data_IF_095219626910
#
_entry.id   IF_095219626910
#
_cell.length_a   1.000
_cell.length_b   1.000
_cell.length_c   1.000
_cell.angle_alpha   90.00
_cell.angle_beta   90.00
_cell.angle_gamma   90.00
#
_symmetry.space_group_name_H-M   'P 1'
#
loop_
_entity.id
_entity.type
_entity.pdbx_description
1 polymer ?
#
# COMPACT_ATOMS: atom_id res chain seq x y z
N UNK A 1 31.85 23.15 -18.32
CA UNK A 1 31.98 21.60 -17.29
C UNK A 1 31.15 22.46 -15.82
N UNK A 2 31.67 23.04 -15.49
CA UNK A 2 30.54 23.30 -13.94
C UNK A 2 29.44 24.19 -13.68
N UNK A 3 29.21 25.12 -14.93
CA UNK A 3 27.14 25.04 -14.96
C UNK A 3 26.68 24.14 -15.15
N UNK A 4 27.03 22.76 -16.20
CA UNK A 4 26.10 21.56 -16.43
C UNK A 4 26.18 20.71 -15.34
N UNK A 5 27.32 20.60 -14.24
CA UNK A 5 27.16 20.33 -12.86
C UNK A 5 26.43 20.89 -11.87
N UNK A 6 26.79 21.86 -11.93
CA UNK A 6 26.12 23.01 -11.09
C UNK A 6 24.14 22.72 -11.45
N UNK A 7 23.79 22.67 -12.53
CA UNK A 7 22.41 22.88 -12.96
C UNK A 7 22.14 21.29 -12.43
N UNK A 8 22.50 20.28 -13.03
CA UNK A 8 22.30 18.72 -12.00
C UNK A 8 21.95 18.94 -10.97
N UNK A 9 23.22 19.75 -10.29
CA UNK A 9 22.94 19.37 -8.60
C UNK A 9 21.33 19.66 -8.02
N UNK A 10 21.33 21.15 -8.74
CA UNK A 10 19.84 22.14 -8.36
C UNK A 10 18.62 21.23 -8.57
N UNK A 11 18.96 20.47 -10.05
CA UNK A 11 17.82 19.63 -10.79
C UNK A 11 17.24 18.14 -9.67
N UNK A 12 18.82 17.59 -9.09
CA UNK A 12 18.84 16.67 -8.12
C UNK A 12 17.93 17.47 -6.57
N UNK A 13 18.50 18.34 -6.09
CA UNK A 13 18.01 19.26 -4.82
C UNK A 13 16.59 19.17 -4.89
N UNK A 14 15.75 20.06 -6.18
CA UNK A 14 14.80 19.79 -6.95
C UNK A 14 14.03 19.27 -6.39
N UNK A 15 14.42 18.16 -7.20
CA UNK A 15 13.52 16.66 -7.39
C UNK A 15 13.44 16.12 -5.92
N UNK A 16 15.11 15.94 -4.71
CA UNK A 16 14.29 15.72 -3.76
C UNK A 16 13.40 16.42 -2.94
N UNK A 17 13.12 17.60 -2.95
CA UNK A 17 12.36 18.57 -2.66
C UNK A 17 11.13 18.63 -2.32
N UNK A 18 11.04 17.81 -3.74
CA UNK A 18 9.74 17.60 -4.41
C UNK A 18 8.96 15.95 -3.97
N UNK A 19 10.29 15.20 -3.86
CA UNK A 19 9.87 14.23 -3.60
C UNK A 19 9.47 13.15 -1.83
N UNK A 20 10.43 14.56 -1.10
CA UNK A 20 10.48 14.31 0.45
C UNK A 20 8.87 14.52 1.11
N UNK A 21 8.27 15.51 0.46
CA UNK A 21 6.56 15.47 1.21
C UNK A 21 5.76 14.13 1.15
N UNK A 22 6.23 13.47 -0.48
CA UNK A 22 4.94 12.62 -0.66
C UNK A 22 5.64 11.58 -0.12
N UNK A 23 7.60 11.08 0.34
CA UNK A 23 7.63 10.20 1.33
C UNK A 23 7.36 9.99 2.68
N UNK A 24 7.30 11.08 2.94
CA UNK A 24 6.80 11.34 4.31
C UNK A 24 5.27 11.19 4.46
N UNK A 25 4.48 11.00 3.36
CA UNK A 25 2.84 10.72 3.54
C UNK A 25 2.58 9.58 3.16
N UNK A 26 3.78 8.81 2.68
CA UNK A 26 3.74 7.26 2.30
C UNK A 26 3.53 6.91 3.87
N UNK A 27 4.70 6.88 4.21
CA UNK A 27 5.42 6.52 5.19
C UNK A 27 3.99 6.75 6.45
N UNK A 28 3.62 8.20 6.62
CA UNK A 28 2.38 8.05 7.43
C UNK A 28 1.60 7.63 7.18
N UNK A 29 1.02 6.97 6.19
CA UNK A 29 -0.18 6.10 6.12
C UNK A 29 -0.24 4.93 5.96
N UNK A 30 1.52 4.49 5.48
CA UNK A 30 1.34 2.80 5.72
C UNK A 30 1.49 2.50 7.52
N UNK A 31 1.72 3.92 8.19
CA UNK A 31 1.42 3.63 9.64
C UNK A 31 0.74 3.62 10.02
N UNK A 32 -0.38 4.36 9.53
CA UNK A 32 -2.17 4.29 9.45
C UNK A 32 -2.56 3.21 9.35
N UNK A 33 -2.05 2.51 8.60
CA UNK A 33 -2.93 1.33 7.84
C UNK A 33 -2.29 0.30 8.43
N UNK A 34 -0.95 0.07 9.02
CA UNK A 34 -0.31 -0.36 9.81
C UNK A 34 -0.77 -0.89 11.69
N UNK A 35 -1.55 0.44 11.97
CA UNK A 35 -2.58 0.44 13.25
C UNK A 35 -4.01 0.17 13.14
N UNK A 36 -4.84 0.39 11.95
CA UNK A 36 -6.16 -0.03 11.39
C UNK A 36 -5.71 -1.49 11.71
N UNK A 37 -4.88 -2.02 10.83
CA UNK A 37 -4.71 -3.64 11.02
C UNK A 37 -4.48 -3.83 12.22
N UNK A 38 -3.59 -3.80 13.00
CA UNK A 38 -3.71 -3.89 14.31
C UNK A 38 -4.70 -4.18 15.60
N UNK A 39 -5.56 -2.64 14.90
CA UNK A 39 -6.60 -2.41 15.95
C UNK A 39 -8.06 -3.30 15.96
N UNK A 40 -8.34 -3.14 14.10
CA UNK A 40 -9.03 -4.92 13.74
C UNK A 40 -8.66 -5.71 13.48
N UNK A 41 -7.67 -6.24 14.19
CA UNK A 41 -7.09 -7.73 13.89
C UNK A 41 -6.76 -7.99 12.26
N UNK A 42 -6.39 -7.42 11.76
CA UNK A 42 -6.51 -7.91 10.26
C UNK A 42 -4.98 -8.63 10.23
N UNK A 43 -5.09 -10.27 9.96
CA UNK A 43 -4.26 -10.60 9.24
C UNK A 43 -4.14 -11.39 8.15
N UNK A 44 -2.96 -11.77 7.18
CA UNK A 44 -2.51 -12.34 5.98
C UNK A 44 -2.81 -13.98 6.76
N UNK A 45 -3.96 -14.67 6.30
CA UNK A 45 -3.96 -16.41 6.49
C UNK A 45 -2.98 -16.85 5.94
N UNK A 46 -2.88 -18.05 6.26
CA UNK A 46 -1.75 -18.90 5.39
C UNK A 46 -1.81 -18.94 4.07
N UNK A 47 -3.69 -19.42 3.61
CA UNK A 47 -4.34 -19.91 2.57
C UNK A 47 -3.94 -18.59 1.76
N UNK A 48 -3.56 -17.04 2.37
CA UNK A 48 -3.60 -15.65 1.45
C UNK A 48 -1.91 -15.91 0.88
N UNK A 49 -0.81 -16.47 1.90
CA UNK A 49 0.21 -16.43 1.67
C UNK A 49 0.60 -17.71 0.63
N UNK A 50 0.02 -18.34 0.60
CA UNK A 50 0.11 -19.76 -0.07
C UNK A 50 -0.49 -19.22 -1.81
N UNK A 51 -1.58 -18.22 -1.60
CA UNK A 51 -2.10 -17.76 -3.16
C UNK A 51 -1.08 -16.64 -3.73
N UNK A 52 -0.65 -16.02 -3.09
CA UNK A 52 0.65 -14.84 -3.01
C UNK A 52 1.97 -15.36 -3.78
N UNK A 53 2.44 -16.54 -2.80
CA UNK A 53 3.52 -17.02 -3.47
C UNK A 53 3.73 -18.23 -4.90
N UNK A 54 2.36 -18.94 -4.71
CA UNK A 54 1.74 -19.41 -5.86
C UNK A 54 1.38 -18.16 -7.69
N UNK A 55 1.46 -16.83 -7.03
CA UNK A 55 1.28 -16.07 -7.95
C UNK A 55 2.62 -15.83 -8.50
N UNK A 56 3.43 -15.17 -7.47
CA UNK A 56 4.56 -15.08 -7.82
C UNK A 56 5.82 -16.19 -8.42
N UNK A 57 5.23 -17.45 -8.00
CA UNK A 57 6.18 -18.14 -8.44
C UNK A 57 5.51 -18.39 -10.11
N UNK A 58 4.39 -17.90 -10.99
CA UNK A 58 3.91 -18.46 -11.63
C UNK A 58 4.44 -17.43 -12.61
N UNK A 59 3.88 -15.76 -11.87
CA UNK A 59 4.82 -14.72 -12.71
C UNK A 59 6.18 -14.82 -12.84
N UNK A 60 7.07 -15.57 -12.25
CA UNK A 60 8.47 -15.56 -12.59
C UNK A 60 9.03 -17.01 -12.93
N UNK A 61 7.58 -17.75 -13.12
CA UNK A 61 8.40 -19.58 -14.11
C UNK A 61 9.18 -19.86 -12.66
N UNK A 62 9.15 -19.68 -11.42
CA UNK A 62 9.60 -20.62 -10.32
C UNK A 62 8.88 -21.74 -10.01
N UNK A 63 9.55 -22.63 -8.95
CA UNK A 63 8.84 -23.54 -8.44
C UNK A 63 8.20 -22.31 -7.11
N UNK A 64 7.60 -22.58 -6.21
CA UNK A 64 6.51 -22.35 -4.72
C UNK A 64 8.15 -22.35 -3.92
N UNK A 65 8.98 -23.69 -3.63
CA UNK A 65 9.49 -23.57 -2.47
C UNK A 65 10.60 -22.82 -2.71
N UNK A 66 11.10 -22.58 -4.21
CA UNK A 66 12.42 -21.29 -4.20
C UNK A 66 11.79 -19.99 -4.12
N UNK A 67 10.38 -19.91 -4.70
CA UNK A 67 9.61 -18.43 -3.97
C UNK A 67 9.95 -18.01 -2.43
N UNK A 68 9.60 -18.87 -1.90
CA UNK A 68 9.30 -19.25 -0.24
C UNK A 68 11.15 -18.52 0.41
N UNK A 69 12.22 -19.28 -0.51
CA UNK A 69 13.49 -19.24 -0.01
C UNK A 69 14.05 -17.94 -0.28
N UNK A 70 13.22 -16.87 -1.18
CA UNK A 70 14.06 -15.78 -1.79
C UNK A 70 13.55 -14.57 -0.90
N UNK A 71 11.84 -15.07 -0.71
CA UNK A 71 11.31 -14.17 -0.08
C UNK A 71 11.21 -14.20 1.55
N UNK A 72 10.97 -12.86 2.55
CA UNK A 72 10.74 -12.75 3.48
C UNK A 72 9.31 -13.19 3.33
N UNK A 73 9.23 -13.93 4.42
CA UNK A 73 7.28 -14.83 4.13
C UNK A 73 6.65 -13.41 5.38
N UNK A 74 7.39 -13.39 6.75
CA UNK A 74 6.76 -12.34 7.63
C UNK A 74 6.38 -10.89 6.92
N UNK A 75 7.45 -10.46 6.36
CA UNK A 75 7.08 -9.22 4.80
C UNK A 75 6.08 -9.03 4.30
N UNK A 76 5.92 -10.39 3.70
CA UNK A 76 4.45 -10.63 2.55
C UNK A 76 3.52 -10.62 3.32
N UNK A 77 3.24 -11.54 4.60
CA UNK A 77 2.53 -11.44 5.28
C UNK A 77 1.88 -10.08 5.95
N UNK A 78 3.10 -9.11 6.28
CA UNK A 78 2.53 -8.11 6.73
C UNK A 78 2.29 -6.95 5.47
N UNK A 79 2.36 -7.30 4.50
CA UNK A 79 1.78 -6.24 3.10
C UNK A 79 0.72 -6.82 2.51
N UNK A 80 0.63 -8.56 2.71
CA UNK A 80 -0.98 -8.91 2.47
C UNK A 80 -2.08 -8.33 3.59
N UNK A 81 -1.51 -8.08 5.25
CA UNK A 81 -2.95 -7.45 6.14
C UNK A 81 -2.40 -6.08 5.52
N UNK A 82 -1.72 -5.02 5.15
CA UNK A 82 -1.74 -3.88 4.76
C UNK A 82 -3.17 -3.62 3.52
N UNK A 83 -2.79 -4.57 2.42
CA UNK A 83 -3.62 -4.25 1.53
C UNK A 83 -4.53 -4.94 2.62
N UNK A 84 -5.40 -5.78 2.78
CA UNK A 84 -6.64 -5.97 3.68
C UNK A 84 -6.96 -4.52 3.77
N UNK A 85 -6.38 -4.26 5.16
CA UNK A 85 -6.51 -2.69 5.65
C UNK A 85 -6.67 -1.78 4.67
N UNK A 86 -6.72 -1.87 3.27
CA UNK A 86 -6.94 -0.81 2.46
C UNK A 86 -8.26 -0.63 2.12
N UNK A 87 -8.65 -2.69 1.76
CA UNK A 87 -9.43 -2.61 1.35
C UNK A 87 -10.85 -2.51 2.45
N UNK A 88 -10.27 -2.60 3.83
CA UNK A 88 -11.47 -2.84 4.91
C UNK A 88 -11.76 -0.90 4.70
N UNK A 89 -11.06 0.03 4.85
CA UNK A 89 -10.99 1.46 4.46
C UNK A 89 -12.20 1.48 3.49
N UNK A 90 -11.59 1.22 2.10
CA UNK A 90 -12.16 1.35 0.93
C UNK A 90 -14.18 0.69 1.12
N UNK A 91 -14.19 -0.21 1.67
CA UNK A 91 -15.73 -0.56 1.73
C UNK A 91 -16.26 0.66 2.88
N UNK A 92 -15.99 0.84 3.86
CA UNK A 92 -16.51 1.60 4.87
C UNK A 92 -16.32 2.93 3.95
N UNK A 93 -15.43 3.37 3.53
CA UNK A 93 -15.81 4.83 2.46
C UNK A 93 -16.62 4.70 1.75
N UNK A 94 -17.23 3.67 0.75
CA UNK A 94 -18.27 3.76 0.15
C UNK A 94 -19.25 3.20 1.05
N UNK A 95 -19.83 3.13 1.98
CA UNK A 95 -20.78 3.02 2.82
C UNK A 95 -21.10 4.01 3.17
N UNK A 96 -19.98 4.91 3.62
CA UNK A 96 -20.46 6.71 4.06
C UNK A 96 -21.16 7.60 3.11
N UNK A 97 -20.19 7.43 1.73
CA UNK A 97 -20.51 7.99 0.73
C UNK A 97 -21.73 7.85 0.19
N UNK A 98 -22.53 6.20 -0.26
CA UNK A 98 -23.84 6.18 -0.32
C UNK A 98 -24.70 6.43 0.46
N UNK A 99 -24.13 6.51 1.99
CA UNK A 99 -25.33 6.89 2.94
C UNK A 99 -25.59 8.39 3.08
N UNK A 100 -24.18 9.34 2.73
CA UNK A 100 -24.22 10.51 2.30
C UNK A 100 -25.15 10.89 0.77
N UNK A 101 -25.25 10.46 -0.10
CA UNK A 101 -25.66 10.58 -1.21
C UNK A 101 -27.85 9.90 -0.97
N UNK A 102 -27.54 9.17 0.09
CA UNK A 102 -29.30 8.89 0.28
C UNK A 102 -29.82 9.96 1.21
N UNK A 103 -29.23 10.72 2.02
CA UNK A 103 -29.29 11.76 2.59
C UNK A 103 -29.73 12.92 2.37
N UNK A 104 -29.00 13.39 1.06
CA UNK A 104 -28.95 14.62 0.28
C UNK A 104 -30.14 14.31 -0.69
N UNK A 105 -30.25 13.14 -1.21
CA UNK A 105 -32.34 12.85 -2.26
C UNK A 105 -32.96 13.01 -1.21
N UNK A 106 -32.95 12.54 -0.32
CA UNK A 106 -34.27 13.05 1.16
C UNK A 106 -34.43 14.47 1.39
N UNK A 107 -33.45 15.13 1.29
CA UNK A 107 -33.73 16.58 1.75
C UNK A 107 -33.92 17.42 0.34
N UNK A 108 -34.28 16.99 -0.71
CA UNK A 108 -34.08 17.48 -1.76
C UNK A 108 -35.95 17.59 -2.44
N UNK A 109 -36.43 16.82 -1.56
CA UNK A 109 -38.01 16.34 -2.20
C UNK A 109 -38.90 17.25 -0.82
#
# INVERSE_FOLDING_TARGET
>A
LFRSLKYIGQSVDQFRASFMPQAEKQVKIRLALEAVAAAENIEASEDELNAEVKRIADQYKMEEDKVRELINVDEVKHDLAINKAIDFIKSHANVVEKAAEAEKTEDAQ
#
